data_IF_452197768137
#
_entry.id   IF_452197768137
#
_cell.length_a   1.000
_cell.length_b   1.000
_cell.length_c   1.000
_cell.angle_alpha   90.00
_cell.angle_beta   90.00
_cell.angle_gamma   90.00
#
_symmetry.space_group_name_H-M   'P 1'
#
loop_
_entity.id
_entity.type
_entity.pdbx_description
1 polymer ?
#
# COMPACT_ATOMS: atom_id res chain seq x y z
N UNK A 1 15.64 -9.81 20.84
CA UNK A 1 14.85 -10.61 19.64
C UNK A 1 15.95 -10.67 18.83
N UNK A 2 15.52 -11.93 18.19
CA UNK A 2 16.74 -12.52 16.77
C UNK A 2 16.71 -11.23 16.06
N UNK A 3 18.03 -10.79 15.54
CA UNK A 3 18.16 -10.07 13.73
C UNK A 3 17.10 -10.76 13.06
N UNK A 4 16.43 -11.72 12.52
CA UNK A 4 15.59 -12.16 11.59
C UNK A 4 13.73 -11.82 12.72
N UNK A 5 13.41 -11.74 13.65
CA UNK A 5 12.16 -11.12 14.05
C UNK A 5 12.46 -9.48 13.70
N UNK A 6 13.58 -9.20 14.17
CA UNK A 6 13.45 -7.65 14.01
C UNK A 6 13.50 -7.28 12.54
N UNK A 7 14.26 -7.82 11.44
CA UNK A 7 13.95 -7.75 9.95
C UNK A 7 12.60 -7.88 9.69
N UNK A 8 11.88 -8.83 10.00
CA UNK A 8 10.72 -8.97 9.60
C UNK A 8 9.74 -7.82 10.12
N UNK A 9 9.85 -7.78 11.89
CA UNK A 9 9.08 -6.52 11.71
C UNK A 9 9.15 -5.22 11.04
N UNK A 10 10.81 -4.53 10.99
CA UNK A 10 10.96 -3.74 10.29
C UNK A 10 10.08 -3.49 8.85
N UNK A 11 10.08 -4.74 8.37
CA UNK A 11 9.35 -4.64 6.76
C UNK A 11 8.00 -4.70 7.22
N UNK A 12 7.33 -5.33 8.15
CA UNK A 12 5.99 -5.07 7.92
C UNK A 12 5.42 -3.66 8.68
N UNK A 13 6.74 -2.81 9.36
CA UNK A 13 6.51 -1.12 9.96
C UNK A 13 6.64 -0.80 8.86
N UNK A 14 7.33 -0.88 7.83
CA UNK A 14 7.38 -0.52 6.48
C UNK A 14 6.42 0.04 5.44
N UNK A 15 5.56 -1.52 5.60
CA UNK A 15 4.34 -1.42 4.95
C UNK A 15 3.10 -1.14 5.57
N UNK A 16 3.28 -0.44 6.60
CA UNK A 16 2.33 -0.12 7.70
C UNK A 16 0.84 -1.04 7.80
N UNK A 17 1.66 -2.66 7.79
CA UNK A 17 0.83 -3.58 7.98
C UNK A 17 0.39 -3.74 9.67
N UNK A 18 1.96 -3.55 10.49
CA UNK A 18 1.71 -4.07 12.09
C UNK A 18 3.24 -2.96 12.09
N UNK A 19 2.54 -1.61 13.12
CA UNK A 19 3.36 -0.43 13.36
C UNK A 19 3.94 -1.10 14.39
N UNK A 20 5.20 -0.90 14.15
CA UNK A 20 6.71 -1.26 15.73
C UNK A 20 7.26 0.58 15.42
N UNK A 21 7.57 0.35 16.70
CA UNK A 21 8.47 1.92 16.88
C UNK A 21 9.58 1.76 15.54
N UNK A 22 10.21 2.89 15.41
CA UNK A 22 11.83 3.26 15.42
C UNK A 22 12.20 3.12 14.55
N UNK A 23 12.12 2.44 13.69
CA UNK A 23 12.64 1.27 12.95
C UNK A 23 12.94 1.26 11.28
N UNK A 24 13.66 1.92 10.03
CA UNK A 24 13.89 1.85 8.60
C UNK A 24 14.30 0.97 8.31
N UNK A 25 13.78 -0.02 7.59
CA UNK A 25 14.36 -1.56 7.14
C UNK A 25 15.35 -1.53 6.20
N UNK A 26 16.53 -1.77 6.68
CA UNK A 26 18.08 -2.35 5.45
C UNK A 26 17.46 -2.66 4.55
N UNK A 27 16.95 -3.97 4.78
CA UNK A 27 16.72 -4.92 3.62
C UNK A 27 15.17 -4.71 2.88
N UNK A 28 14.98 -4.92 1.75
CA UNK A 28 13.35 -4.88 1.32
C UNK A 28 12.43 -6.15 1.30
N UNK A 29 12.99 -6.96 1.47
CA UNK A 29 12.04 -8.64 1.22
C UNK A 29 12.16 -9.26 2.42
N UNK A 30 11.43 -10.00 2.45
CA UNK A 30 11.12 -11.19 3.70
C UNK A 30 10.63 -12.84 2.97
N UNK A 31 11.15 -13.91 3.76
CA UNK A 31 10.88 -14.99 2.87
C UNK A 31 9.65 -15.77 3.53
N UNK A 32 8.92 -16.59 3.09
CA UNK A 32 7.93 -17.29 4.27
C UNK A 32 8.78 -17.91 5.90
N UNK A 33 9.49 -18.56 5.54
CA UNK A 33 10.03 -18.67 6.25
C UNK A 33 10.93 -18.08 7.59
N UNK A 34 11.16 -16.64 6.95
CA UNK A 34 11.61 -15.80 7.74
C UNK A 34 10.17 -15.73 8.60
N UNK A 35 9.12 -15.39 8.05
CA UNK A 35 7.58 -14.91 8.61
C UNK A 35 7.27 -15.66 9.80
N UNK A 36 7.22 -16.68 9.34
CA UNK A 36 6.97 -18.35 10.32
C UNK A 36 7.80 -18.86 11.53
N UNK A 37 9.25 -18.18 11.52
CA UNK A 37 10.29 -17.95 12.53
C UNK A 37 10.23 -16.86 13.48
N UNK A 38 9.79 -15.74 12.78
CA UNK A 38 9.42 -14.58 13.50
C UNK A 38 8.12 -14.66 14.36
N UNK A 39 7.26 -15.00 13.78
CA UNK A 39 6.13 -15.65 14.29
C UNK A 39 5.88 -16.24 15.47
N UNK A 40 6.83 -17.21 15.57
CA UNK A 40 6.90 -18.00 16.78
C UNK A 40 7.65 -17.02 18.08
N UNK A 41 8.16 -15.87 17.92
CA UNK A 41 9.02 -15.16 19.05
C UNK A 41 7.75 -13.84 19.42
N UNK A 42 6.76 -13.14 17.60
CA UNK A 42 5.80 -12.04 17.97
C UNK A 42 4.64 -12.77 17.10
N UNK A 43 3.95 -13.04 18.11
CA UNK A 43 2.43 -13.91 17.68
C UNK A 43 1.68 -13.16 16.52
N UNK A 44 1.31 -11.78 16.61
CA UNK A 44 0.96 -10.61 15.87
C UNK A 44 1.53 -10.83 14.72
N UNK A 45 2.68 -11.25 14.04
CA UNK A 45 2.65 -11.43 12.72
C UNK A 45 2.03 -12.22 12.04
N UNK A 46 1.08 -13.40 12.95
CA UNK A 46 0.14 -14.40 12.19
C UNK A 46 -1.43 -13.63 11.80
N UNK A 47 -1.88 -12.57 13.10
CA UNK A 47 -2.95 -12.07 12.64
C UNK A 47 -2.96 -10.91 10.82
N UNK A 48 -1.56 -10.57 11.21
CA UNK A 48 -1.44 -9.66 9.79
C UNK A 48 -0.35 -10.45 8.56
N UNK A 49 -0.22 -11.59 8.59
CA UNK A 49 0.14 -12.16 7.78
C UNK A 49 -1.11 -12.56 6.46
N UNK A 50 -2.23 -13.09 6.33
CA UNK A 50 -3.26 -13.21 5.37
C UNK A 50 -3.44 -12.10 4.90
N UNK A 51 -3.74 -10.54 5.50
CA UNK A 51 -3.66 -9.05 4.65
C UNK A 51 -2.24 -8.90 3.38
N UNK A 52 -1.56 -9.47 4.03
CA UNK A 52 0.12 -9.14 3.02
C UNK A 52 -0.22 -10.03 2.13
N UNK A 53 -0.30 -11.55 2.27
CA UNK A 53 -0.91 -12.41 1.26
C UNK A 53 -1.49 -12.18 0.40
N UNK A 54 -2.87 -11.40 0.70
CA UNK A 54 -3.87 -11.07 -0.24
C UNK A 54 -3.31 -9.81 -0.78
N UNK A 55 -3.10 -9.21 -0.28
CA UNK A 55 -2.88 -7.42 -0.86
C UNK A 55 -1.72 -6.50 -1.14
N UNK A 56 -0.76 -7.63 -0.56
CA UNK A 56 0.82 -7.30 -1.22
C UNK A 56 1.55 -8.10 -0.83
N UNK A 57 0.92 -9.45 -2.25
CA UNK A 57 2.25 -10.57 -2.19
C UNK A 57 3.88 -9.88 -2.03
N UNK A 58 3.65 -9.23 -2.60
CA UNK A 58 5.39 -9.00 -3.52
C UNK A 58 6.21 -8.29 -2.23
N UNK A 59 5.39 -8.23 -0.72
CA UNK A 59 6.67 -8.18 0.09
C UNK A 59 7.48 -8.88 0.90
N UNK A 60 6.79 -10.14 -0.09
CA UNK A 60 7.55 -11.80 0.55
C UNK A 60 8.12 -12.51 -0.86
N UNK A 61 9.42 -12.72 -0.31
CA UNK A 61 9.94 -12.79 -1.37
C UNK A 61 9.54 -14.45 -2.15
N UNK A 62 9.98 -14.58 -3.37
CA UNK A 62 9.66 -16.13 -3.95
C UNK A 62 8.52 -16.67 -3.49
N UNK A 63 7.37 -15.85 -3.10
CA UNK A 63 5.86 -16.47 -1.94
C UNK A 63 5.47 -17.39 -3.19
N UNK A 64 5.38 -17.28 -3.93
CA UNK A 64 4.96 -18.60 -5.22
C UNK A 64 5.73 -19.99 -4.88
N UNK A 65 6.91 -19.64 -5.18
CA UNK A 65 7.72 -21.04 -4.64
C UNK A 65 7.54 -21.52 -2.89
N UNK A 66 7.33 -20.67 -1.88
CA UNK A 66 7.53 -20.91 -0.48
C UNK A 66 5.89 -20.76 -0.23
N UNK A 67 4.60 -21.07 -1.27
CA UNK A 67 3.19 -21.53 -1.34
C UNK A 67 3.47 -22.96 -1.31
N UNK A 68 4.02 -23.34 -2.19
CA UNK A 68 3.76 -24.44 -2.35
C UNK A 68 4.69 -25.44 -1.11
N UNK A 69 5.25 -25.30 -0.49
CA UNK A 69 6.13 -25.47 0.93
C UNK A 69 4.77 -25.85 1.99
N UNK A 70 3.37 -24.87 1.97
CA UNK A 70 3.13 -24.37 2.84
C UNK A 70 1.12 -24.48 2.63
N UNK A 71 1.45 -25.84 2.03
CA UNK A 71 -0.58 -26.07 1.33
C UNK A 71 -1.64 -25.63 2.26
N UNK A 72 -1.73 -25.42 3.19
CA UNK A 72 -2.26 -25.02 4.21
C UNK A 72 -2.58 -23.73 3.90
N UNK A 73 -1.48 -22.44 4.29
CA UNK A 73 -1.84 -21.45 3.79
C UNK A 73 -2.64 -21.01 3.19
N UNK A 74 -2.14 -21.80 1.61
CA UNK A 74 -3.17 -21.46 0.14
C UNK A 74 -4.93 -21.92 0.67
N UNK A 75 -4.61 -23.12 1.34
CA UNK A 75 -6.24 -23.63 1.44
C UNK A 75 -7.27 -22.29 2.40
N UNK A 76 -6.53 -21.74 3.62
CA UNK A 76 -6.66 -21.06 4.71
C UNK A 76 -6.89 -19.39 3.45
N UNK A 77 -6.36 -19.18 3.24
CA UNK A 77 -6.24 -17.84 2.29
C UNK A 77 -7.53 -17.75 1.24
N UNK A 78 -7.88 -18.94 0.41
CA UNK A 78 -9.03 -19.35 -0.59
C UNK A 78 -10.42 -18.94 0.58
N UNK A 79 -9.86 -19.13 1.22
CA UNK A 79 -11.30 -19.25 2.05
C UNK A 79 -11.58 -18.13 3.23
N UNK A 80 -10.38 -17.37 3.10
CA UNK A 80 -10.43 -16.41 4.14
C UNK A 80 -11.56 -15.28 4.18
N UNK A 81 -12.41 -14.91 3.21
CA UNK A 81 -13.46 -14.11 2.41
C UNK A 81 -15.01 -14.79 2.60
N UNK A 82 -14.64 -16.17 3.04
CA UNK A 82 -16.04 -17.28 2.79
C UNK A 82 -16.51 -17.74 4.01
N UNK A 83 -17.81 -16.78 4.36
CA UNK A 83 -18.13 -16.73 6.05
C UNK A 83 -18.41 -18.30 6.53
N UNK A 84 -18.81 -19.56 4.86
CA UNK A 84 -19.47 -20.51 5.76
C UNK A 84 -18.10 -21.67 5.64
N UNK A 85 -17.15 -21.49 5.31
CA UNK A 85 -15.83 -21.48 5.03
C UNK A 85 -14.50 -21.62 5.84
N UNK A 86 -15.01 -20.22 6.70
CA UNK A 86 -14.12 -19.59 7.81
C UNK A 86 -12.88 -20.72 8.64
N UNK A 87 -12.23 -21.14 8.75
CA UNK A 87 -11.55 -22.10 9.80
C UNK A 87 -11.74 -21.07 11.30
N UNK A 88 -12.12 -21.57 12.50
CA UNK A 88 -11.76 -20.90 13.44
C UNK A 88 -10.53 -20.49 14.31
N UNK A 89 -9.22 -20.41 14.00
CA UNK A 89 -8.15 -20.33 13.83
C UNK A 89 -7.43 -20.27 12.78
N UNK A 90 -6.47 -19.71 12.37
CA UNK A 90 -5.60 -19.58 11.43
C UNK A 90 -3.86 -19.14 12.56
N UNK A 91 -2.93 -20.71 12.73
CA UNK A 91 -2.01 -20.73 13.79
C UNK A 91 -2.57 -20.38 15.36
N UNK A 92 -3.13 -20.89 15.52
CA UNK A 92 -3.68 -20.15 17.05
C UNK A 92 -3.82 -18.54 16.86
N UNK A 93 -4.34 -17.91 15.98
CA UNK A 93 -5.34 -16.87 16.23
C UNK A 93 -6.51 -16.63 15.72
N UNK A 94 -7.24 -15.73 16.88
CA UNK A 94 -8.78 -16.05 16.04
C UNK A 94 -8.91 -15.56 14.61
N UNK A 95 -9.45 -16.09 13.66
CA UNK A 95 -9.66 -15.63 12.30
C UNK A 95 -10.52 -14.74 12.28
N UNK A 96 -11.09 -14.14 12.97
CA UNK A 96 -11.90 -12.77 13.51
C UNK A 96 -10.95 -11.71 13.41
N UNK A 97 -9.90 -11.49 14.03
CA UNK A 97 -8.76 -10.89 14.53
C UNK A 97 -8.05 -11.04 13.00
N UNK A 98 -7.86 -12.15 11.99
CA UNK A 98 -6.99 -12.06 10.87
C UNK A 98 -7.59 -10.65 9.95
N UNK A 99 -9.25 -11.40 9.25
CA UNK A 99 -10.63 -10.78 8.95
C UNK A 99 -10.08 -9.23 9.26
N UNK A 100 -10.17 -8.78 10.59
CA UNK A 100 -10.28 -7.24 10.95
C UNK A 100 -8.97 -6.66 10.31
N UNK A 101 -8.27 -6.74 10.38
CA UNK A 101 -6.63 -6.58 10.64
C UNK A 101 -6.50 -6.31 8.59
N UNK A 102 -6.93 -7.28 7.80
CA UNK A 102 -6.97 -7.49 6.85
C UNK A 102 -7.71 -6.52 5.77
N UNK A 103 -8.93 -6.69 6.63
CA UNK A 103 -10.12 -5.08 5.89
C UNK A 103 -9.49 -3.74 6.08
N UNK A 104 -9.14 -3.41 7.31
CA UNK A 104 -8.29 -2.26 8.13
C UNK A 104 -7.56 -1.62 6.76
N UNK A 105 -5.73 -3.40 6.89
CA UNK A 105 -5.22 -3.08 5.57
C UNK A 105 -5.55 -2.33 4.16
N UNK A 106 -6.91 -3.28 3.84
CA UNK A 106 -7.71 -2.80 2.57
C UNK A 106 -7.69 -1.42 2.45
N UNK A 107 -8.43 -0.60 3.63
CA UNK A 107 -9.26 0.44 3.56
C UNK A 107 -8.47 1.71 3.51
N UNK A 108 -6.98 1.19 4.18
CA UNK A 108 -5.23 2.01 4.28
C UNK A 108 -4.80 1.89 2.41
N UNK A 109 -5.28 0.86 2.08
CA UNK A 109 -4.78 1.05 1.28
C UNK A 109 -5.44 1.82 -0.11
N UNK A 110 -6.54 1.72 -0.11
CA UNK A 110 -7.91 2.25 -1.06
C UNK A 110 -7.34 4.03 -0.71
N UNK A 111 -7.05 4.61 0.53
CA UNK A 111 -7.29 5.74 1.13
C UNK A 111 -6.04 6.34 0.44
N UNK A 112 -4.55 5.48 0.69
CA UNK A 112 -3.72 6.40 -0.32
C UNK A 112 -3.47 6.13 -1.47
N UNK A 113 -4.15 5.22 -1.89
CA UNK A 113 -4.14 5.23 -3.56
C UNK A 113 -5.31 6.45 -3.98
N UNK A 114 -6.43 7.08 -3.41
CA UNK A 114 -7.16 8.09 -3.72
C UNK A 114 -6.39 9.09 -3.52
N UNK A 115 -5.21 9.81 -2.69
CA UNK A 115 -3.63 10.47 -2.27
C UNK A 115 -3.63 10.80 -3.72
N UNK A 116 -2.98 9.53 -4.61
CA UNK A 116 -2.06 9.34 -5.35
C UNK A 116 -2.69 9.93 -7.23
N UNK A 117 -3.88 10.51 -6.85
CA UNK A 117 -4.31 10.36 -8.11
C UNK A 117 -5.03 12.43 -8.58
N UNK A 118 -3.71 12.65 -8.03
CA UNK A 118 -2.81 14.19 -8.23
C UNK A 118 -1.98 13.83 -9.85
N UNK A 119 -2.89 13.64 -11.04
CA UNK A 119 -2.12 13.18 -12.35
C UNK A 119 -1.31 14.60 -12.89
N UNK A 120 0.02 14.81 -12.22
CA UNK A 120 0.82 15.63 -12.76
C UNK A 120 0.75 15.55 -14.58
N UNK A 121 -0.23 16.72 -14.65
CA UNK A 121 -0.65 16.71 -16.73
C UNK A 121 1.07 17.74 -16.54
N UNK A 122 1.90 16.76 -17.89
CA UNK A 122 3.25 17.87 -17.92
C UNK A 122 2.33 18.02 -19.65
N UNK A 123 2.93 19.49 -19.97
CA UNK A 123 2.52 20.02 -21.18
C UNK A 123 3.61 20.27 -22.03
N UNK A 124 3.52 19.94 -23.26
CA UNK A 124 4.84 20.35 -24.20
C UNK A 124 4.48 21.77 -24.82
N UNK A 125 5.21 22.65 -24.33
CA UNK A 125 4.93 24.40 -25.20
C UNK A 125 5.74 24.43 -26.16
N UNK A 126 5.37 25.22 -27.22
CA UNK A 126 6.46 25.88 -27.62
C UNK A 126 7.03 26.68 -27.07
N UNK A 127 8.30 27.59 -27.71
CA UNK A 127 8.48 29.22 -26.97
C UNK A 127 7.28 30.18 -26.92
N UNK A 128 6.29 30.26 -28.19
CA UNK A 128 5.76 30.94 -28.12
C UNK A 128 4.04 31.08 -27.24
N UNK A 129 3.59 29.68 -27.18
CA UNK A 129 3.06 29.31 -26.49
C UNK A 129 3.23 29.59 -24.98
N UNK A 130 4.91 29.04 -24.25
CA UNK A 130 5.23 29.39 -23.05
C UNK A 130 5.30 31.12 -22.71
N UNK A 131 5.85 31.79 -23.43
CA UNK A 131 5.26 33.53 -23.85
C UNK A 131 4.41 34.19 -23.71
N UNK A 132 3.79 33.58 -24.15
CA UNK A 132 1.65 33.95 -24.22
C UNK A 132 1.16 33.42 -22.81
N UNK A 133 1.49 32.59 -22.08
CA UNK A 133 1.27 32.13 -20.71
C UNK A 133 1.74 32.92 -20.09
N UNK A 134 2.91 33.27 -19.74
CA UNK A 134 3.84 34.44 -18.98
C UNK A 134 3.09 35.52 -19.12
N UNK A 135 3.11 36.22 -20.29
CA UNK A 135 1.65 37.10 -20.22
C UNK A 135 0.84 37.24 -19.59
N UNK A 136 -0.04 36.23 -20.05
CA UNK A 136 -0.77 35.60 -19.50
C UNK A 136 -1.49 35.24 -17.69
N UNK A 137 0.38 35.23 -17.37
CA UNK A 137 0.35 35.24 -15.93
C UNK A 137 0.48 36.50 -15.20
N UNK A 138 1.16 37.35 -15.98
CA UNK A 138 1.45 38.57 -15.36
C UNK A 138 -0.19 39.41 -14.93
N UNK A 139 -1.04 39.06 -16.51
CA UNK A 139 -1.78 39.78 -16.26
C UNK A 139 -2.95 39.20 -15.13
N UNK A 140 -3.06 38.33 -15.60
CA UNK A 140 -4.35 37.62 -14.17
C UNK A 140 -3.38 37.53 -12.60
N UNK A 141 -2.35 38.18 -12.42
CA UNK A 141 -1.91 38.26 -10.92
C UNK A 141 -1.67 36.75 -10.31
N UNK A 142 -1.79 35.72 -11.50
CA UNK A 142 -1.52 34.45 -10.36
C UNK A 142 0.14 34.28 -9.74
N UNK A 143 0.57 32.86 -8.93
CA UNK A 143 1.49 33.20 -8.94
C UNK A 143 2.68 32.12 -9.97
N UNK A 144 2.34 31.81 -10.74
CA UNK A 144 2.70 31.19 -11.93
C UNK A 144 2.16 30.88 -12.99
N UNK A 145 3.07 30.01 -14.05
CA UNK A 145 2.28 29.68 -15.32
C UNK A 145 1.35 28.54 -15.44
N UNK A 146 2.02 27.36 -13.70
CA UNK A 146 0.93 26.25 -13.38
C UNK A 146 -0.06 26.79 -13.11
N UNK A 147 -0.66 27.49 -12.12
CA UNK A 147 -2.07 28.08 -11.66
C UNK A 147 -2.57 29.00 -12.21
N UNK A 148 -1.95 29.89 -13.33
CA UNK A 148 -2.73 30.12 -14.69
C UNK A 148 -3.08 29.21 -15.37
N UNK A 149 -2.85 28.02 -15.73
CA UNK A 149 -3.18 26.96 -16.09
C UNK A 149 -4.65 26.28 -15.72
N UNK A 150 -4.26 26.31 -14.57
CA UNK A 150 -5.42 25.07 -13.46
C UNK A 150 -6.80 26.52 -13.78
N UNK A 151 -6.28 27.81 -13.62
CA UNK A 151 -7.23 29.14 -13.39
C UNK A 151 -8.03 28.86 -14.94
N UNK A 152 -7.68 28.84 -15.99
CA UNK A 152 -8.40 28.74 -16.90
C UNK A 152 -9.02 27.44 -17.33
N UNK A 153 -8.25 26.67 -17.46
CA UNK A 153 -8.85 25.06 -17.17
C UNK A 153 -10.28 24.91 -16.64
N UNK A 154 -10.28 25.66 -15.28
CA UNK A 154 -11.75 25.67 -14.35
C UNK A 154 -12.50 26.89 -15.22
N UNK A 155 -11.89 27.50 -15.65
CA UNK A 155 -13.03 28.62 -16.57
C UNK A 155 -14.05 27.83 -17.90
N UNK A 156 -13.07 27.40 -18.05
CA UNK A 156 -13.57 26.89 -18.99
C UNK A 156 -14.52 25.50 -18.97
N UNK A 157 -14.26 24.47 -17.89
CA UNK A 157 -15.31 23.37 -17.18
C UNK A 157 -16.34 24.59 -16.81
N UNK A 158 -16.20 25.50 -16.10
CA UNK A 158 -17.18 26.01 -15.42
C UNK A 158 -18.66 26.46 -16.34
N UNK A 159 -18.00 27.08 -17.49
CA UNK A 159 -18.52 27.95 -18.62
C UNK A 159 -19.10 26.67 -20.00
N UNK A 160 -19.36 25.20 -19.62
CA UNK A 160 -19.52 24.67 -20.48
C UNK A 160 -20.54 23.41 -19.58
N UNK A 161 -21.16 24.42 -18.67
CA UNK A 161 -22.05 23.68 -17.53
C UNK A 161 -23.33 24.85 -17.88
#
# INVERSE_FOLDING_TARGET
MNPTTQHVLERLNYEKVLLTSGVIPRRKRVTLDEIFNAALEEPRIYEVLPAILMYRPQVIHRQDRDRKKYPELAKAMKNFFNPEKLPQSFYGVDMQDCLKTALRYRQFLSENASKRKSRTLTLRLGIEDLERLKRLTQRLHTKGVSETIRLLAREKEGASS
#
